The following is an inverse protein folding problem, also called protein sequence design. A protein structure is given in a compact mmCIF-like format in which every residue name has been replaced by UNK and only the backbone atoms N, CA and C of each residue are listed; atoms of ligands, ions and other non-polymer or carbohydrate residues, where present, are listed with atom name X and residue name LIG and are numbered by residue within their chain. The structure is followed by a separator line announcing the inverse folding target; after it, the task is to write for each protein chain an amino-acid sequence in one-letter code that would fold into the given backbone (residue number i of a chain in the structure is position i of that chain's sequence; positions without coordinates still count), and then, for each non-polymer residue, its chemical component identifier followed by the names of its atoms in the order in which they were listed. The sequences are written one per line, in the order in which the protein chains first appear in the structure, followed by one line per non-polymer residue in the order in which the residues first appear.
data_IF_486185715589
#
_entry.id   IF_486185715589
#
_cell.length_a   1.000
_cell.length_b   1.000
_cell.length_c   1.000
_cell.angle_alpha   90.00
_cell.angle_beta   90.00
_cell.angle_gamma   90.00
#
_symmetry.space_group_name_H-M   'P 1'
#
loop_
_entity.id
_entity.type
_entity.pdbx_description
1 polymer ?
#
# COMPACT_ATOMS: atom_id res chain seq x y z
N UNK A 1 -29.27 3.49 -33.44
CA UNK A 1 -30.41 2.50 -32.99
C UNK A 1 -30.48 1.92 -31.81
N UNK A 2 -31.32 1.23 -30.95
CA UNK A 2 -31.57 0.74 -30.46
C UNK A 2 -30.86 -0.47 -29.90
N UNK A 3 -30.70 -1.16 -31.15
CA UNK A 3 -29.72 -2.33 -31.49
C UNK A 3 -28.53 -2.62 -30.93
N UNK A 4 -27.44 -1.67 -31.90
CA UNK A 4 -26.52 -0.94 -32.04
C UNK A 4 -25.94 -0.22 -30.84
N UNK A 5 -26.91 0.25 -29.76
CA UNK A 5 -26.79 0.92 -29.10
C UNK A 5 -26.69 -0.28 -27.85
N UNK A 6 -27.24 -1.40 -27.67
CA UNK A 6 -27.14 -2.59 -26.76
C UNK A 6 -26.26 -3.01 -27.21
N UNK A 7 -25.43 -3.54 -28.10
CA UNK A 7 -24.24 -3.89 -28.88
C UNK A 7 -23.42 -3.33 -28.25
N UNK A 8 -22.80 -1.90 -28.79
CA UNK A 8 -21.95 -0.96 -27.63
C UNK A 8 -22.05 -1.57 -26.19
N UNK A 9 -22.88 -1.42 -25.51
CA UNK A 9 -23.11 -1.21 -24.18
C UNK A 9 -22.20 -2.86 -23.53
N UNK A 10 -22.59 -3.75 -24.23
CA UNK A 10 -22.77 -5.20 -24.17
C UNK A 10 -20.88 -5.24 -24.46
N UNK A 11 -20.48 -5.28 -25.39
CA UNK A 11 -19.05 -4.93 -25.74
C UNK A 11 -18.26 -4.72 -24.57
N UNK A 12 -18.68 -3.11 -24.60
CA UNK A 12 -18.11 -2.48 -23.57
C UNK A 12 -18.21 -2.63 -21.89
N UNK A 13 -18.80 -3.75 -21.67
CA UNK A 13 -19.34 -4.06 -20.37
C UNK A 13 -18.31 -5.75 -20.10
N UNK A 14 -18.16 -5.89 -21.39
CA UNK A 14 -17.60 -7.59 -21.77
C UNK A 14 -15.71 -7.06 -21.78
N UNK A 15 -15.49 -6.20 -22.41
CA UNK A 15 -14.49 -5.73 -22.83
C UNK A 15 -14.05 -5.07 -22.34
N UNK A 16 -13.53 -4.57 -20.92
CA UNK A 16 -13.77 -3.05 -20.11
C UNK A 16 -12.04 -2.74 -20.44
N UNK A 17 -11.44 -3.22 -20.99
CA UNK A 17 -10.13 -2.48 -21.15
C UNK A 17 -9.76 -2.10 -22.64
N UNK A 18 -11.68 -2.49 -23.63
CA UNK A 18 -11.20 -1.07 -24.63
C UNK A 18 -11.66 0.22 -24.65
N UNK A 19 -10.55 0.64 -25.76
CA UNK A 19 -10.84 1.84 -25.88
C UNK A 19 -11.94 2.66 -27.35
N UNK A 20 -12.67 3.65 -26.93
CA UNK A 20 -13.38 3.78 -28.31
C UNK A 20 -13.19 3.78 -29.65
N UNK A 21 -12.07 3.53 -30.02
CA UNK A 21 -11.59 3.65 -31.15
C UNK A 21 -11.76 1.90 -31.44
N UNK A 22 -11.64 0.86 -30.99
CA UNK A 22 -11.78 -0.31 -30.68
C UNK A 22 -12.98 -0.78 -30.94
N UNK A 23 -13.87 -0.22 -29.98
CA UNK A 23 -15.28 -0.31 -29.90
C UNK A 23 -16.21 0.56 -31.10
N UNK A 24 -16.04 1.71 -32.25
CA UNK A 24 -15.90 2.17 -33.11
C UNK A 24 -15.90 0.89 -34.15
N UNK A 25 -14.43 0.66 -34.31
CA UNK A 25 -14.41 -0.89 -35.37
C UNK A 25 -15.15 -2.07 -35.36
N UNK A 26 -15.11 -2.29 -33.84
CA UNK A 26 -16.22 -3.53 -33.82
C UNK A 26 -17.47 -2.92 -34.14
N UNK A 27 -18.18 -1.86 -33.90
CA UNK A 27 -19.38 -1.47 -34.09
C UNK A 27 -19.56 -1.57 -35.47
N UNK A 28 -18.88 -0.84 -36.18
CA UNK A 28 -18.57 -1.04 -37.70
C UNK A 28 -18.73 -2.22 -38.46
N UNK A 29 -17.74 -2.83 -37.85
CA UNK A 29 -17.80 -4.15 -38.86
C UNK A 29 -18.94 -5.05 -38.40
N UNK A 30 -19.48 -5.37 -37.03
CA UNK A 30 -20.92 -6.01 -36.80
C UNK A 30 -22.18 -5.38 -37.44
N UNK A 31 -22.28 -4.18 -37.63
CA UNK A 31 -23.65 -3.51 -38.00
C UNK A 31 -23.52 -2.56 -39.04
N UNK A 32 -22.47 -2.04 -39.67
CA UNK A 32 -21.98 -1.26 -40.75
C UNK A 32 -22.30 0.32 -40.69
N UNK A 33 -22.40 0.37 -39.45
CA UNK A 33 -23.04 1.85 -39.01
C UNK A 33 -21.05 2.32 -38.44
N UNK A 34 -20.96 3.54 -38.95
CA UNK A 34 -20.35 4.46 -38.82
C UNK A 34 -20.46 5.68 -37.64
N UNK A 35 -19.74 5.51 -36.29
CA UNK A 35 -19.99 6.32 -35.97
C UNK A 35 -18.90 6.86 -35.18
N UNK A 36 -18.61 8.31 -34.96
CA UNK A 36 -17.77 9.01 -33.99
C UNK A 36 -16.92 8.11 -32.88
N UNK A 37 -15.54 8.20 -32.46
CA UNK A 37 -15.47 7.73 -31.73
C UNK A 37 -16.00 8.93 -30.00
N UNK A 38 -16.60 10.39 -30.50
CA UNK A 38 -16.65 10.79 -29.47
C UNK A 38 -18.45 10.62 -28.98
N UNK A 39 -18.95 10.10 -30.54
CA UNK A 39 -20.46 9.77 -29.99
C UNK A 39 -20.44 8.75 -29.17
N UNK A 40 -19.40 7.41 -29.15
CA UNK A 40 -19.08 6.28 -28.46
C UNK A 40 -18.56 6.98 -27.21
N UNK A 41 -17.95 7.50 -27.00
CA UNK A 41 -17.60 8.14 -25.56
C UNK A 41 -18.79 9.06 -24.56
N UNK A 42 -19.66 9.72 -25.30
CA UNK A 42 -20.85 10.56 -24.70
C UNK A 42 -22.11 9.35 -24.20
N UNK A 43 -21.97 8.15 -25.29
CA UNK A 43 -22.68 6.73 -25.02
C UNK A 43 -22.40 6.12 -23.99
N UNK A 44 -21.20 6.04 -23.53
CA UNK A 44 -20.65 4.98 -22.32
C UNK A 44 -20.59 6.23 -21.05
N UNK A 45 -20.51 7.03 -21.29
CA UNK A 45 -20.84 7.90 -20.03
C UNK A 45 -21.93 8.23 -20.02
N UNK A 46 -23.17 8.39 -20.84
CA UNK A 46 -24.50 8.29 -20.50
C UNK A 46 -25.24 6.63 -19.46
N UNK A 47 -24.49 5.54 -20.10
CA UNK A 47 -24.45 4.45 -19.16
C UNK A 47 -23.48 4.06 -17.78
N UNK A 48 -23.30 5.07 -17.39
CA UNK A 48 -22.11 5.72 -16.38
C UNK A 48 -20.92 4.75 -16.65
N UNK A 49 -20.49 4.52 -18.18
CA UNK A 49 -19.00 3.63 -17.93
C UNK A 49 -18.44 4.60 -18.48
N UNK A 50 -17.27 4.84 -17.23
CA UNK A 50 -16.38 5.89 -17.93
C UNK A 50 -14.95 5.12 -17.78
N UNK A 51 -13.84 5.77 -18.61
CA UNK A 51 -12.82 5.45 -18.41
C UNK A 51 -12.35 5.83 -17.37
N UNK A 52 -11.17 4.94 -16.45
CA UNK A 52 -10.28 4.77 -15.64
C UNK A 52 -8.94 4.02 -15.98
N UNK A 53 -8.02 4.86 -15.22
CA UNK A 53 -6.74 4.28 -15.39
C UNK A 53 -6.62 2.87 -14.68
N UNK A 54 -5.87 2.09 -15.21
CA UNK A 54 -5.88 0.76 -14.71
C UNK A 54 -4.78 0.73 -13.38
N UNK A 55 -5.58 0.23 -12.07
CA UNK A 55 -4.29 0.40 -10.88
C UNK A 55 -3.15 -0.48 -11.33
N UNK A 56 -2.21 0.15 -11.55
CA UNK A 56 -1.09 -0.80 -11.46
C UNK A 56 -0.92 -1.96 -10.33
N UNK A 57 -1.01 -3.19 -10.26
CA UNK A 57 -1.06 -3.96 -9.29
C UNK A 57 0.18 -5.16 -9.33
N UNK A 58 0.57 -5.36 -8.40
CA UNK A 58 1.92 -6.77 -8.03
C UNK A 58 0.51 -8.06 -8.72
N UNK A 59 0.92 -8.49 -9.25
CA UNK A 59 0.65 -10.01 -10.23
C UNK A 59 0.30 -10.86 -9.27
N UNK A 60 -0.73 -11.44 -8.62
CA UNK A 60 -1.14 -12.12 -7.57
C UNK A 60 -1.02 -13.64 -8.57
N UNK A 61 -0.10 -14.57 -7.96
CA UNK A 61 -0.29 -16.06 -8.10
C UNK A 61 -1.71 -16.84 -7.60
N UNK A 62 -1.89 -17.93 -7.97
CA UNK A 62 -2.73 -18.42 -6.85
C UNK A 62 -2.72 -18.75 -5.69
N UNK A 63 -1.10 -18.79 -5.63
CA UNK A 63 -0.93 -19.22 -4.00
C UNK A 63 -0.46 -18.03 -3.32
N UNK A 64 -0.69 -17.09 -4.13
CA UNK A 64 -0.52 -15.65 -3.05
C UNK A 64 -2.02 -15.33 -2.21
N UNK A 65 -3.04 -15.67 -3.53
CA UNK A 65 -3.96 -15.37 -2.95
C UNK A 65 -4.63 -16.33 -2.28
N UNK A 66 -4.64 -17.41 -1.91
CA UNK A 66 -4.87 -18.13 -0.93
C UNK A 66 -3.74 -18.06 0.30
N UNK A 67 -2.60 -17.50 0.63
CA UNK A 67 -1.98 -17.22 1.67
C UNK A 67 -2.80 -15.85 2.31
N UNK A 68 -3.36 -15.21 1.45
CA UNK A 68 -3.63 -13.50 1.59
C UNK A 68 -5.21 -14.21 2.40
N UNK A 69 -6.07 -15.04 2.05
CA UNK A 69 -7.22 -15.59 2.83
C UNK A 69 -6.96 -16.10 3.86
N UNK A 70 -6.35 -16.81 4.05
CA UNK A 70 -5.87 -17.61 5.12
C UNK A 70 -5.83 -17.12 5.98
N UNK A 71 -4.72 -15.91 5.97
CA UNK A 71 -4.09 -15.05 6.89
C UNK A 71 -5.40 -13.73 7.31
N UNK A 72 -5.96 -13.54 6.32
CA UNK A 72 -7.45 -13.16 6.80
C UNK A 72 -8.39 -13.50 7.28
N UNK A 73 -8.82 -14.40 7.48
CA UNK A 73 -10.06 -15.77 8.22
C UNK A 73 -9.15 -15.43 9.28
N UNK A 74 -7.83 -15.77 10.05
CA UNK A 74 -7.17 -15.94 11.41
C UNK A 74 -7.79 -14.22 11.76
N UNK A 75 -7.39 -13.12 10.93
CA UNK A 75 -7.69 -11.96 11.64
C UNK A 75 -8.88 -11.06 11.58
N UNK A 76 -9.86 -11.65 11.06
CA UNK A 76 -11.13 -11.01 10.17
C UNK A 76 -11.67 -10.45 11.63
N UNK A 77 -11.61 -11.20 12.80
CA UNK A 77 -12.39 -11.21 14.14
C UNK A 77 -11.54 -10.27 15.16
N UNK A 78 -10.46 -9.91 14.64
CA UNK A 78 -9.58 -9.15 15.52
C UNK A 78 -10.31 -7.75 15.82
N UNK A 79 -9.81 -7.08 16.68
CA UNK A 79 -10.11 -5.76 17.09
C UNK A 79 -9.49 -4.75 17.16
N UNK A 80 -9.61 -3.42 17.51
CA UNK A 80 -8.94 -2.38 17.84
C UNK A 80 -7.61 -2.64 18.58
N UNK A 81 -7.90 -2.90 19.89
CA UNK A 81 -6.74 -3.02 20.74
C UNK A 81 -5.50 -4.52 19.85
N UNK A 82 -6.33 -5.66 19.17
CA UNK A 82 -5.24 -6.15 18.57
C UNK A 82 -4.68 -5.73 17.59
N UNK A 83 -5.00 -4.71 16.71
CA UNK A 83 -4.10 -3.92 16.04
C UNK A 83 -3.44 -3.10 16.42
N UNK A 84 -3.77 -2.56 17.55
CA UNK A 84 -2.88 -1.61 18.11
C UNK A 84 -1.56 -2.11 18.71
N UNK A 85 -1.56 -3.29 19.01
CA UNK A 85 -0.09 -3.66 19.27
C UNK A 85 0.84 -4.01 18.32
N UNK A 86 0.26 -4.03 17.07
CA UNK A 86 1.10 -4.34 16.02
C UNK A 86 1.66 -2.86 15.61
N UNK A 87 2.67 -3.23 15.43
CA UNK A 87 4.23 -1.87 14.71
C UNK A 87 4.01 -2.89 13.24
N UNK A 88 3.68 -1.96 12.59
CA UNK A 88 3.61 -2.18 11.26
C UNK A 88 5.09 -1.68 10.54
N UNK A 89 5.58 -2.48 9.88
CA UNK A 89 6.96 -1.71 9.33
C UNK A 89 7.18 -2.02 7.16
N UNK A 90 8.18 -1.35 7.01
CA UNK A 90 8.37 -0.81 5.57
C UNK A 90 9.08 -0.17 4.89
N UNK A 91 8.93 -0.21 3.78
CA UNK A 91 10.20 0.58 2.72
C UNK A 91 9.60 1.35 2.05
N UNK A 92 10.17 2.27 1.62
CA UNK A 92 9.74 3.87 0.78
C UNK A 92 10.87 4.41 0.23
N UNK A 93 10.67 4.47 -1.22
CA UNK A 93 11.61 5.30 -2.01
C UNK A 93 11.26 6.74 -2.46
N UNK A 94 12.08 8.04 -2.00
CA UNK A 94 11.28 9.28 -2.32
C UNK A 94 12.34 10.00 -3.23
N UNK A 95 12.03 10.52 -4.37
CA UNK A 95 12.74 11.19 -5.22
C UNK A 95 12.83 12.55 -5.62
N UNK A 96 13.83 12.98 -5.93
CA UNK A 96 13.76 14.76 -5.98
C UNK A 96 12.95 14.87 -6.84
N UNK A 97 13.46 14.35 -8.16
CA UNK A 97 13.07 14.13 -9.73
C UNK A 97 12.64 12.43 -10.00
N UNK A 98 12.06 12.34 -11.17
CA UNK A 98 11.42 11.45 -11.12
C UNK A 98 12.85 10.61 -12.15
N UNK A 99 14.00 11.12 -12.39
CA UNK A 99 14.77 10.86 -13.38
C UNK A 99 15.98 10.47 -12.98
N UNK A 100 16.82 11.06 -11.81
CA UNK A 100 18.18 10.31 -11.58
C UNK A 100 18.66 11.08 -9.86
N UNK A 101 18.25 11.43 -8.89
CA UNK A 101 18.67 10.99 -7.55
C UNK A 101 18.08 10.58 -6.87
N UNK A 102 17.88 9.14 -5.96
CA UNK A 102 17.00 8.58 -5.18
C UNK A 102 17.90 8.78 -3.73
N UNK A 103 16.46 8.94 -2.72
CA UNK A 103 16.74 9.20 -1.35
C UNK A 103 16.28 7.66 -1.59
N UNK A 104 16.73 6.95 -0.40
CA UNK A 104 15.95 5.71 -0.05
C UNK A 104 15.47 5.80 1.45
N UNK A 105 14.21 6.08 1.40
CA UNK A 105 13.67 6.24 2.95
C UNK A 105 12.79 5.78 3.35
N UNK A 106 13.93 4.28 4.07
CA UNK A 106 13.30 3.55 5.16
C UNK A 106 12.20 4.06 6.06
N UNK A 107 11.50 3.50 6.47
CA UNK A 107 10.99 3.53 7.71
C UNK A 107 9.93 2.26 8.31
N UNK A 108 10.49 0.74 8.24
CA UNK A 108 9.79 0.11 9.47
C UNK A 108 9.45 0.86 10.33
N UNK A 109 8.24 1.24 10.86
CA UNK A 109 7.45 1.45 12.84
C UNK A 109 6.65 1.64 12.21
N UNK A 110 5.77 0.98 13.05
CA UNK A 110 4.75 0.78 13.37
C UNK A 110 3.74 2.39 13.39
N UNK A 111 2.54 2.23 12.75
CA UNK A 111 1.08 2.60 13.53
C UNK A 111 1.16 2.32 15.08
N UNK A 112 1.54 3.65 15.95
CA UNK A 112 1.65 3.01 17.18
C UNK A 112 0.59 3.30 17.86
N UNK A 113 0.23 1.97 18.79
CA UNK A 113 -0.76 1.75 19.70
C UNK A 113 -1.34 2.98 20.32
N UNK A 114 -3.07 3.30 19.93
CA UNK A 114 -3.44 4.42 21.02
C UNK A 114 -3.34 3.95 21.81
N UNK A 115 -2.15 2.96 22.98
CA UNK A 115 -1.45 3.11 24.04
C UNK A 115 -0.19 3.72 24.38
N UNK A 116 0.19 4.36 23.19
CA UNK A 116 1.58 4.99 23.48
C UNK A 116 1.48 6.44 22.63
N UNK A 117 0.45 6.82 21.72
CA UNK A 117 0.04 7.83 21.71
C UNK A 117 1.23 8.69 21.01
N UNK A 118 2.34 8.43 20.32
CA UNK A 118 3.42 8.80 19.60
C UNK A 118 3.54 8.20 18.41
N UNK A 119 3.67 8.92 16.89
CA UNK A 119 4.60 8.58 16.03
C UNK A 119 6.13 8.28 16.03
N UNK A 120 6.42 7.37 16.00
CA UNK A 120 8.09 7.62 16.32
C UNK A 120 8.95 7.90 14.93
N UNK A 121 10.09 8.34 14.97
CA UNK A 121 10.96 9.16 14.22
C UNK A 121 11.29 8.21 13.02
N UNK A 122 11.29 9.04 11.70
CA UNK A 122 11.43 8.49 10.58
C UNK A 122 13.01 8.57 10.33
N UNK A 123 13.88 7.35 9.94
CA UNK A 123 14.67 6.89 9.80
C UNK A 123 14.65 6.74 8.36
N UNK A 124 16.07 7.95 8.08
CA UNK A 124 16.56 8.14 6.68
C UNK A 124 17.90 7.34 6.11
N UNK A 125 18.01 6.42 5.13
CA UNK A 125 19.23 5.81 4.43
C UNK A 125 19.82 6.27 3.55
N UNK A 126 20.93 6.53 3.88
CA UNK A 126 21.69 7.18 2.74
C UNK A 126 22.71 6.23 2.25
N UNK A 127 22.42 6.56 0.83
CA UNK A 127 24.16 6.33 -0.22
C UNK A 127 24.26 4.52 0.26
N UNK A 128 23.82 3.76 0.96
CA UNK A 128 23.95 2.21 1.32
C UNK A 128 23.17 1.61 1.24
N UNK A 129 23.17 0.41 1.17
CA UNK A 129 21.89 -0.85 0.71
C UNK A 129 21.53 -1.15 2.34
N UNK A 130 20.70 -0.98 3.05
CA UNK A 130 20.27 -1.63 4.17
C UNK A 130 20.58 -3.30 4.17
N UNK A 131 21.66 -3.42 5.00
CA UNK A 131 22.51 -4.66 5.71
C UNK A 131 21.19 -5.13 6.54
N UNK A 132 21.34 -6.18 7.05
CA UNK A 132 21.11 -7.17 7.97
C UNK A 132 21.20 -6.37 9.74
N UNK A 133 22.75 -6.04 9.47
CA UNK A 133 23.63 -5.91 10.61
C UNK A 133 22.76 -4.08 11.17
N UNK A 134 22.67 -3.37 9.98
CA UNK A 134 22.32 -1.77 9.83
C UNK A 134 20.45 -2.38 10.31
N UNK A 135 19.77 -2.92 10.24
CA UNK A 135 18.33 -3.28 10.16
C UNK A 135 18.30 -3.89 11.70
N UNK A 136 18.96 -4.15 12.62
CA UNK A 136 18.93 -5.16 13.47
C UNK A 136 19.48 -4.08 14.26
N UNK A 137 20.07 -2.95 14.26
CA UNK A 137 21.45 -2.70 15.24
C UNK A 137 20.70 -0.78 14.88
N UNK A 138 20.63 -0.53 14.10
CA UNK A 138 19.52 1.03 13.36
C UNK A 138 18.19 1.27 13.18
N UNK A 139 17.41 0.40 13.33
CA UNK A 139 16.19 -0.07 13.03
C UNK A 139 15.08 -0.55 14.45
N UNK A 140 15.24 -1.97 14.58
CA UNK A 140 14.81 -3.04 15.67
C UNK A 140 15.36 -2.71 16.82
N UNK A 141 16.82 -2.53 17.17
CA UNK A 141 16.94 -2.49 18.71
C UNK A 141 16.74 -0.86 19.39
N UNK A 142 16.82 0.09 18.31
CA UNK A 142 16.52 1.30 19.53
C UNK A 142 15.17 1.85 19.44
N UNK A 143 14.17 0.70 18.75
CA UNK A 143 12.20 1.24 17.94
C UNK A 143 11.62 0.15 18.61
N UNK A 144 11.78 -1.55 17.91
CA UNK A 144 11.12 -2.26 18.21
C UNK A 144 11.19 -2.92 19.26
N UNK A 145 12.66 -2.66 19.99
CA UNK A 145 12.28 -3.41 21.18
C UNK A 145 11.92 -2.69 22.50
N UNK A 146 12.15 -1.03 22.26
CA UNK A 146 11.51 -0.27 23.43
C UNK A 146 9.84 -0.55 23.09
N UNK A 147 9.33 -0.50 22.02
CA UNK A 147 7.92 -1.31 22.18
C UNK A 147 7.02 -1.96 22.29
N UNK A 148 7.92 -3.19 22.33
CA UNK A 148 7.85 -4.80 22.65
C UNK A 148 7.77 -4.34 24.08
N UNK A 149 8.90 -3.84 24.85
CA UNK A 149 8.91 -3.58 26.60
C UNK A 149 7.78 -2.91 26.84
N UNK A 150 6.92 -1.98 26.41
CA UNK A 150 5.85 -1.38 25.86
C UNK A 150 4.62 -2.10 26.31
N UNK A 151 4.61 -2.80 25.27
CA UNK A 151 2.84 -3.49 24.86
C UNK A 151 3.37 -4.56 26.19
N UNK A 152 3.95 -5.42 25.92
CA UNK A 152 4.63 -6.93 26.80
C UNK A 152 3.99 -7.46 25.59
N UNK A 153 3.94 -9.11 25.90
CA UNK A 153 3.32 -9.91 25.16
C UNK A 153 2.33 -10.08 24.00
N UNK A 154 1.62 -9.14 24.11
CA UNK A 154 0.79 -8.99 22.99
C UNK A 154 1.32 -8.32 22.03
N UNK A 155 2.69 -7.70 21.93
CA UNK A 155 3.34 -7.23 20.66
C UNK A 155 3.68 -8.19 19.83
N UNK A 156 3.25 -7.58 18.48
CA UNK A 156 4.11 -8.08 17.02
C UNK A 156 4.55 -7.37 16.50
N UNK A 157 5.41 -7.45 15.64
CA UNK A 157 6.19 -7.15 14.51
C UNK A 157 5.90 -7.45 12.93
N UNK A 158 5.13 -6.42 12.18
CA UNK A 158 4.57 -6.82 11.07
C UNK A 158 6.13 -6.31 10.16
N UNK A 159 6.86 -7.05 9.07
CA UNK A 159 7.34 -6.41 8.91
C UNK A 159 7.19 -6.98 7.03
N UNK A 160 6.69 -6.53 5.67
CA UNK A 160 6.47 -6.87 4.20
C UNK A 160 7.91 -7.90 3.78
N UNK A 161 8.73 -7.58 4.41
CA UNK A 161 10.21 -7.92 4.51
C UNK A 161 10.28 -9.88 4.36
N UNK A 162 8.90 -10.74 3.50
CA UNK A 162 9.26 -11.72 3.42
C UNK A 162 10.09 -12.07 1.49
N UNK A 163 11.15 -12.61 2.43
CA UNK A 163 12.03 -13.79 1.93
C UNK A 163 12.97 -14.70 2.63
N UNK A 164 13.45 -16.03 2.39
CA UNK A 164 13.61 -16.75 3.27
C UNK A 164 15.29 -16.93 3.07
N UNK A 165 15.69 -15.37 3.30
CA UNK A 165 17.50 -15.19 3.24
C UNK A 165 17.52 -14.31 4.23
N UNK A 166 16.64 -13.46 5.41
CA UNK A 166 16.97 -12.89 6.41
C UNK A 166 18.69 -14.12 7.30
N UNK A 167 19.29 -13.17 7.25
CA UNK A 167 20.64 -14.13 8.36
C UNK A 167 20.20 -14.25 9.65
N UNK A 168 20.65 -15.70 9.90
CA UNK A 168 20.11 -15.96 11.18
C UNK A 168 20.21 -14.91 12.16
N UNK A 169 20.47 -14.10 11.98
CA UNK A 169 21.28 -12.93 12.79
C UNK A 169 19.69 -12.10 13.44
N UNK A 170 19.37 -11.72 12.41
CA UNK A 170 17.92 -10.95 12.98
C UNK A 170 16.65 -11.86 13.07
N UNK A 171 16.72 -13.61 12.78
CA UNK A 171 15.61 -14.15 13.36
C UNK A 171 16.11 -14.39 14.66
N UNK A 172 17.29 -14.58 14.91
CA UNK A 172 18.38 -15.06 16.33
C UNK A 172 18.09 -13.59 17.08
N UNK A 173 18.12 -12.23 16.49
CA UNK A 173 17.99 -10.75 17.61
C UNK A 173 16.70 -11.25 17.79
N UNK A 174 15.25 -11.48 17.15
CA UNK A 174 14.03 -11.14 17.46
C UNK A 174 13.43 -12.39 18.50
N UNK A 175 14.15 -13.26 18.23
CA UNK A 175 14.05 -14.25 19.59
C UNK A 175 15.12 -14.19 20.60
N UNK A 176 15.82 -13.42 20.84
CA UNK A 176 16.68 -13.05 22.00
C UNK A 176 15.79 -12.11 22.65
N UNK A 177 15.08 -11.39 21.88
CA UNK A 177 14.41 -10.11 22.62
C UNK A 177 13.01 -10.31 22.27
N UNK A 178 12.95 -11.72 22.42
CA UNK A 178 11.06 -12.52 22.44
C UNK A 178 10.20 -11.43 21.40
N UNK A 179 10.55 -10.68 20.84
CA UNK A 179 9.50 -10.12 19.69
C UNK A 179 8.90 -11.32 19.06
N UNK A 180 7.80 -11.50 18.39
CA UNK A 180 7.17 -12.02 17.90
C UNK A 180 6.67 -11.64 16.64
N UNK A 181 7.19 -12.09 15.27
CA UNK A 181 6.69 -11.03 14.03
C UNK A 181 4.95 -11.91 14.03
N UNK A 182 4.30 -11.06 13.13
CA UNK A 182 3.42 -11.55 12.57
C UNK A 182 3.10 -12.12 11.04
N UNK A 183 2.56 -13.14 10.87
CA UNK A 183 2.43 -14.00 9.59
C UNK A 183 2.19 -12.96 8.35
N UNK A 184 2.90 -12.73 7.25
CA UNK A 184 2.28 -11.71 6.45
C UNK A 184 1.78 -12.17 4.89
N UNK A 185 1.06 -11.71 4.45
CA UNK A 185 1.15 -12.57 2.81
C UNK A 185 1.78 -11.85 2.54
N UNK A 186 2.27 -12.75 1.25
CA UNK A 186 3.20 -11.92 0.21
C UNK A 186 2.59 -11.24 -1.03
N UNK A 187 2.94 -10.07 -1.27
CA UNK A 187 2.75 -9.00 -2.15
C UNK A 187 1.01 -8.38 -1.56
N UNK A 188 1.01 -8.06 -0.42
CA UNK A 188 0.19 -7.27 -0.08
C UNK A 188 0.55 -5.92 0.49
N UNK A 189 0.92 -5.45 -0.05
CA UNK A 189 1.24 -3.97 0.30
C UNK A 189 -0.20 -2.91 0.40
N UNK A 190 -1.87 -3.31 0.05
CA UNK A 190 -2.96 -3.05 -0.34
C UNK A 190 -3.11 -3.35 1.02
N UNK A 191 -2.56 -3.69 2.74
CA UNK A 191 -3.38 -4.60 3.58
C UNK A 191 -1.84 -3.45 4.51
N UNK A 192 -1.12 -3.15 4.21
CA UNK A 192 0.14 -2.60 4.94
C UNK A 192 -0.11 -1.21 5.11
N UNK A 193 -0.69 -1.24 6.30
CA UNK A 193 -0.85 0.30 6.86
C UNK A 193 0.15 1.17 6.67
N UNK A 194 1.42 1.27 6.56
CA UNK A 194 1.93 1.92 6.54
C UNK A 194 2.34 2.29 4.73
N UNK A 195 1.95 1.44 4.11
CA UNK A 195 1.83 2.36 2.83
C UNK A 195 0.82 3.87 2.30
N UNK A 196 -0.53 3.15 3.48
CA UNK A 196 -0.98 4.89 3.18
C UNK A 196 -0.65 5.93 3.70
N UNK A 197 0.44 5.38 4.74
CA UNK A 197 1.04 6.74 5.76
C UNK A 197 1.98 7.47 4.23
N UNK A 198 2.80 5.97 3.37
CA UNK A 198 3.71 6.88 2.57
C UNK A 198 3.12 7.58 1.26
N UNK A 199 1.93 7.11 1.19
CA UNK A 199 0.72 7.85 0.02
C UNK A 199 0.66 9.07 1.12
N UNK A 200 0.32 9.87 1.99
CA UNK A 200 -0.33 10.60 2.87
C UNK A 200 1.04 11.63 2.79
N UNK A 201 2.16 10.79 3.36
CA UNK A 201 3.80 11.47 3.12
C UNK A 201 4.37 12.28 1.58
N UNK A 202 3.90 11.31 0.67
CA UNK A 202 4.38 11.97 -0.74
C UNK A 202 3.48 12.75 -1.46
N UNK A 203 2.23 12.35 -0.89
CA UNK A 203 1.26 13.72 -1.74
C UNK A 203 1.46 15.12 -0.75
N UNK A 204 1.47 14.95 0.66
CA UNK A 204 2.29 16.66 1.54
C UNK A 204 3.45 16.64 0.88
N UNK A 205 4.98 16.19 0.34
CA UNK A 205 6.24 16.60 0.20
C UNK A 205 5.73 16.94 -1.29
N UNK A 206 4.83 16.51 -1.77
CA UNK A 206 4.64 16.89 -3.67
C UNK A 206 3.61 18.33 -3.39
N UNK A 207 3.29 18.20 -2.61
CA UNK A 207 1.96 19.70 -2.12
C UNK A 207 3.01 21.04 -1.50
N UNK A 208 4.51 20.90 -1.34
CA UNK A 208 4.89 21.82 -1.00
C UNK A 208 5.35 22.65 -2.27
N UNK A 209 5.56 24.34 -1.78
CA UNK A 209 5.90 25.13 -2.57
C UNK A 209 6.80 26.11 -1.85
N UNK A 210 8.10 26.42 -2.06
CA UNK A 210 8.75 25.90 -3.70
C UNK A 210 8.50 24.16 -3.34
N UNK A 211 8.65 23.06 -4.13
CA UNK A 211 8.82 21.69 -4.12
C UNK A 211 10.72 21.59 -4.14
N UNK A 212 10.67 20.49 -2.98
CA UNK A 212 11.82 20.24 -2.95
C UNK A 212 13.03 19.83 -4.40
N UNK A 213 14.30 20.42 -4.22
CA UNK A 213 15.10 20.45 -5.66
C UNK A 213 16.49 19.62 -5.22
N UNK A 214 16.65 19.76 -3.91
CA UNK A 214 17.84 18.84 -3.92
C UNK A 214 17.56 17.88 -2.45
N UNK A 215 18.45 17.07 -2.66
CA UNK A 215 18.12 15.68 -1.34
C UNK A 215 17.95 16.54 -0.16
N UNK A 216 18.63 16.83 0.17
CA UNK A 216 18.51 17.83 1.61
C UNK A 216 17.12 18.42 1.58
N UNK A 217 16.85 18.91 1.08
CA UNK A 217 15.57 20.00 1.17
C UNK A 217 14.53 18.83 1.31
N UNK A 218 14.82 17.83 0.12
CA UNK A 218 13.70 16.73 -0.03
C UNK A 218 13.16 15.62 1.17
N UNK A 219 14.76 15.65 2.70
CA UNK A 219 14.86 14.88 3.58
C UNK A 219 14.53 15.78 4.46
N UNK A 220 14.87 17.10 4.78
CA UNK A 220 14.16 17.96 5.14
C UNK A 220 12.36 18.14 5.43
N UNK A 221 11.95 18.15 4.23
CA UNK A 221 10.52 17.89 3.81
C UNK A 221 9.74 17.04 4.32
N UNK A 222 10.58 15.65 4.28
CA UNK A 222 10.15 14.59 4.92
C UNK A 222 10.01 14.51 6.28
N UNK A 223 10.83 15.30 6.85
CA UNK A 223 10.95 15.17 8.03
C UNK A 223 9.44 15.79 8.77
N UNK A 224 9.84 17.40 8.12
CA UNK A 224 8.96 18.62 8.44
C UNK A 224 7.32 17.86 8.17
N UNK A 225 7.02 17.41 7.09
CA UNK A 225 5.61 16.72 7.13
C UNK A 225 5.30 15.40 7.64
N UNK A 226 6.43 14.45 7.92
CA UNK A 226 6.26 13.44 9.15
C UNK A 226 5.28 14.09 10.11
N UNK A 227 6.28 14.63 11.13
CA UNK A 227 6.33 15.55 12.54
C UNK A 227 4.79 16.37 12.24
N UNK A 228 4.52 16.70 10.88
CA UNK A 228 2.86 17.40 10.73
C UNK A 228 1.88 16.24 10.81
N UNK A 229 1.98 14.95 10.62
CA UNK A 229 0.84 13.60 10.44
C UNK A 229 0.24 13.67 11.36
N UNK A 230 -1.03 14.41 11.96
CA UNK A 230 -1.69 13.85 13.16
C UNK A 230 -1.92 12.75 13.68
N UNK A 231 -1.92 12.33 14.84
CA UNK A 231 -2.04 10.53 15.60
C UNK A 231 -3.49 10.69 15.00
N UNK A 232 -4.33 11.16 14.62
CA UNK A 232 -6.05 10.94 14.21
C UNK A 232 -5.85 10.22 12.94
N UNK A 233 -4.75 10.68 11.67
CA UNK A 233 -4.62 10.09 11.16
C UNK A 233 -4.32 8.36 10.95
N UNK A 234 -2.88 7.88 12.00
CA UNK A 234 -2.96 6.38 12.19
C UNK A 234 -4.11 6.05 13.06
N UNK A 235 -4.77 6.65 14.11
CA UNK A 235 -5.44 5.89 14.47
C UNK A 235 -7.22 5.86 13.86
N UNK A 236 -7.18 6.27 12.46
CA UNK A 236 -8.23 5.99 11.85
C UNK A 236 -7.85 4.90 10.74
N UNK A 237 -6.61 4.77 10.37
CA UNK A 237 -5.71 3.94 9.69
C UNK A 237 -6.29 2.78 10.11
N UNK A 238 -5.81 2.22 11.67
CA UNK A 238 -5.78 1.45 13.00
C UNK A 238 -7.68 0.74 12.82
N UNK A 239 -8.43 1.66 13.19
CA UNK A 239 -10.07 1.58 12.82
C UNK A 239 -10.22 1.01 11.29
N UNK A 240 -9.58 1.68 10.69
CA UNK A 240 -9.90 0.64 9.54
C UNK A 240 -9.54 -0.64 8.97
N UNK A 241 -8.60 -1.13 9.72
CA UNK A 241 -8.02 -2.45 9.42
C UNK A 241 -9.25 -3.56 9.28
N UNK A 242 -10.45 -3.62 10.66
CA UNK A 242 -11.41 -4.71 10.39
C UNK A 242 -12.36 -4.26 9.10
N UNK A 243 -12.38 -3.16 8.33
CA UNK A 243 -12.85 -3.47 7.13
C UNK A 243 -12.24 -3.23 5.98
N UNK A 244 -10.62 -3.24 6.30
CA UNK A 244 -9.35 -3.82 4.96
C UNK A 244 -9.70 -5.53 5.30
N UNK A 245 -9.90 -5.67 6.06
CA UNK A 245 -9.82 -7.05 6.57
C UNK A 245 -11.01 -7.88 5.56
N UNK A 246 -12.42 -7.40 6.00
CA UNK A 246 -13.62 -7.51 5.55
C UNK A 246 -13.95 -7.38 4.17
N UNK A 247 -13.10 -6.67 3.48
CA UNK A 247 -13.00 -6.18 1.78
C UNK A 247 -12.10 -7.17 1.49
N UNK A 248 -10.88 -7.94 1.68
CA UNK A 248 -10.15 -8.95 1.07
C UNK A 248 -10.95 -10.43 0.89
N UNK A 249 -11.99 -10.67 1.99
CA UNK A 249 -12.85 -11.97 2.51
C UNK A 249 -13.26 -11.41 0.83
N UNK A 250 -14.16 -10.22 0.61
CA UNK A 250 -15.36 -10.24 -0.47
C UNK A 250 -14.92 -10.71 -1.43
N UNK A 251 -13.03 -10.12 -1.87
CA UNK A 251 -12.49 -10.07 -3.21
C UNK A 251 -11.69 -11.30 -3.08
N UNK A 252 -11.97 -11.99 -2.12
CA UNK A 252 -11.51 -13.46 -2.33
C UNK A 252 -9.97 -13.55 -2.37
N UNK A 253 -9.41 -12.91 -1.96
CA UNK A 253 -7.77 -12.19 -1.72
C UNK A 253 -7.25 -11.69 -3.31
N UNK A 254 -7.92 -11.55 -3.96
CA UNK A 254 -7.47 -10.66 -4.95
C UNK A 254 -7.60 -9.25 -4.15
N UNK A 255 -6.69 -8.30 -5.28
CA UNK A 255 -6.48 -6.36 -4.65
C UNK A 255 -7.76 -6.23 -4.30
N UNK A 256 -7.29 -5.72 -3.22
CA UNK A 256 -8.67 -4.38 -2.87
C UNK A 256 -8.47 -2.82 -3.42
N UNK A 257 -9.18 -2.33 -3.45
CA UNK A 257 -9.14 -0.84 -4.11
C UNK A 257 -8.06 0.11 -3.21
N UNK A 258 -6.83 0.41 -3.55
CA UNK A 258 -5.92 1.25 -2.64
C UNK A 258 -6.47 2.77 -3.44
#
# INVERSE_FOLDING_TARGET
MPNEDRYLVLTARRHRNMNASLLQQLLRSATGTTVSTQTIRNRLHDVGLYAHQPMVCVKLTSRHRRDRREWETEHVNWRRNEWSSVLFSDESRFSVHPDNRHIFIWRDHGMASPLTGAHTDLYIIRDEPLTARKYRDEILRPIAVPYAAAIGDDFLLMDDNCRPNRPNLVEDFLYEERIEQMEWPACSPDMNLIEHVWDALGRRVAGRQPPPQTLQELERALLEEWDRIPQLVINSLIDSMPQMCSTLLTVRGNHTSY
#
